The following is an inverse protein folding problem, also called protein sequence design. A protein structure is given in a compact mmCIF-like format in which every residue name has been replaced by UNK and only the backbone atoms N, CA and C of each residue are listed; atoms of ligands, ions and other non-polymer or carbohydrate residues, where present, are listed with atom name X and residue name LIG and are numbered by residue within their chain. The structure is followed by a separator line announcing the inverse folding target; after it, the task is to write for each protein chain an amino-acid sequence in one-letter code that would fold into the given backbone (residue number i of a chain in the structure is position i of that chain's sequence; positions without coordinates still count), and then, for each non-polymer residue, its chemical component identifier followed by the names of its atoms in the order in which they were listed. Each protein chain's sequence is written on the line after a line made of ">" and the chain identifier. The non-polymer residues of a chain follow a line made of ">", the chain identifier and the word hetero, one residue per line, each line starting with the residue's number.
data_IF_628327017343
#
_entry.id   IF_628327017343
#
_cell.length_a   1.000
_cell.length_b   1.000
_cell.length_c   1.000
_cell.angle_alpha   90.00
_cell.angle_beta   90.00
_cell.angle_gamma   90.00
#
_symmetry.space_group_name_H-M   'P 1'
#
loop_
_entity.id
_entity.type
_entity.pdbx_description
1 polymer ?
#
# COMPACT_ATOMS: atom_id res chain seq x y z
N UNK A 1 -2.70 -1.22 13.53
CA UNK A 1 -2.13 -1.68 12.12
C UNK A 1 -1.79 -0.99 11.39
N UNK A 2 -0.92 0.34 11.64
CA UNK A 2 -0.75 1.77 10.76
C UNK A 2 0.00 1.06 9.23
N UNK A 3 -0.83 1.20 8.06
CA UNK A 3 -0.58 0.88 6.98
C UNK A 3 0.48 1.46 6.39
N UNK A 4 1.84 0.89 5.86
CA UNK A 4 2.87 1.33 5.29
C UNK A 4 2.63 1.21 3.53
N UNK A 5 2.02 2.56 3.05
CA UNK A 5 2.04 2.09 1.55
C UNK A 5 2.91 3.53 1.08
N UNK A 6 4.07 2.88 0.89
CA UNK A 6 4.82 4.23 0.45
C UNK A 6 4.80 3.58 -1.17
N UNK A 7 4.27 2.92 -1.42
CA UNK A 7 3.89 2.16 -2.82
C UNK A 7 3.23 2.53 -4.07
N UNK A 8 2.83 4.07 -3.27
CA UNK A 8 2.04 4.69 -4.18
C UNK A 8 2.04 6.52 -4.33
N UNK A 9 3.01 6.88 -3.28
CA UNK A 9 3.46 8.27 -3.49
C UNK A 9 4.01 8.42 -4.71
N UNK A 10 3.54 8.95 -5.23
CA UNK A 10 4.50 9.45 -6.40
C UNK A 10 5.46 10.74 -5.73
N UNK A 11 6.45 10.51 -6.62
CA UNK A 11 7.18 10.83 -6.50
C UNK A 11 7.90 12.56 -6.10
N UNK A 12 6.90 13.53 -5.27
CA UNK A 12 7.10 14.77 -5.27
C UNK A 12 6.29 15.35 -4.08
N UNK A 13 6.69 16.01 -3.03
CA UNK A 13 5.81 16.46 -1.57
C UNK A 13 4.00 16.48 -1.68
N UNK A 14 4.70 16.09 -0.28
CA UNK A 14 3.47 16.24 0.36
C UNK A 14 2.34 17.76 -0.33
N UNK A 15 1.42 16.64 -0.40
CA UNK A 15 -0.23 16.86 0.03
C UNK A 15 -1.16 15.80 -0.45
N UNK A 16 -1.18 14.65 -1.14
CA UNK A 16 -2.00 13.61 -2.00
C UNK A 16 -1.34 12.16 -1.75
N UNK A 17 -1.46 12.23 -0.63
CA UNK A 17 -1.36 10.91 0.23
C UNK A 17 -2.61 10.13 0.79
N UNK A 18 -3.54 9.23 -0.14
CA UNK A 18 -4.19 8.36 0.56
C UNK A 18 -4.22 7.27 -0.55
N UNK A 19 -3.98 7.40 -1.69
CA UNK A 19 -4.38 6.77 -2.86
C UNK A 19 -3.33 5.31 -3.26
N UNK A 20 -3.86 4.03 -3.48
CA UNK A 20 -3.37 3.20 -4.14
C UNK A 20 -3.31 2.87 -5.77
N UNK A 21 -1.61 3.78 -5.70
CA UNK A 21 -1.34 3.13 -7.59
C UNK A 21 -1.51 2.15 -8.04
N UNK A 22 -2.52 1.35 -8.92
CA UNK A 22 -2.76 -0.09 -8.78
C UNK A 22 -1.52 -0.47 -10.04
N UNK A 23 -0.45 0.62 -10.31
CA UNK A 23 0.77 -0.35 -10.96
C UNK A 23 1.21 -0.91 -10.12
N UNK A 24 1.26 -0.97 -8.67
CA UNK A 24 2.09 -1.38 -7.84
C UNK A 24 1.25 -2.53 -7.31
N UNK A 25 0.38 -2.88 -7.69
CA UNK A 25 -0.55 -4.15 -7.03
C UNK A 25 -1.07 -4.88 -8.55
N UNK A 26 -0.30 -5.70 -9.02
CA UNK A 26 -1.25 -6.15 -10.35
C UNK A 26 -2.17 -6.89 -9.58
N UNK A 27 -2.90 -7.18 -9.40
CA UNK A 27 -4.43 -7.51 -8.71
C UNK A 27 -5.26 -6.28 -9.10
N UNK A 28 -4.83 -5.33 -8.74
CA UNK A 28 -6.15 -4.24 -8.56
C UNK A 28 -5.79 -3.85 -10.43
N UNK A 29 -4.80 -3.85 -10.77
CA UNK A 29 -4.87 -3.48 -12.47
C UNK A 29 -6.03 -4.90 -13.24
N UNK A 30 -5.60 -5.73 -12.77
CA UNK A 30 -6.17 -7.15 -13.54
C UNK A 30 -7.07 -7.40 -12.84
N UNK A 31 -8.23 -6.72 -12.47
CA UNK A 31 -9.40 -6.92 -11.44
C UNK A 31 -10.31 -8.31 -12.38
N UNK A 32 -10.72 -8.87 -11.66
CA UNK A 32 -11.96 -9.79 -12.25
C UNK A 32 -12.81 -10.30 -11.07
N UNK A 33 -13.46 -11.04 -11.57
CA UNK A 33 -14.94 -11.28 -10.41
C UNK A 33 -14.21 -12.26 -9.46
N UNK A 34 -13.50 -12.94 -9.63
CA UNK A 34 -12.93 -14.27 -9.13
C UNK A 34 -12.21 -13.42 -7.76
N UNK A 35 -11.68 -12.10 -7.72
CA UNK A 35 -10.69 -11.38 -6.76
C UNK A 35 -11.77 -10.93 -5.87
N UNK A 36 -10.90 -11.13 -5.00
CA UNK A 36 -12.08 -10.51 -3.74
C UNK A 36 -10.98 -9.82 -2.47
N UNK A 37 -11.90 -8.88 -1.47
CA UNK A 37 -11.10 -8.13 -0.66
C UNK A 37 -9.77 -8.46 0.38
N UNK A 38 -10.13 -10.18 0.36
CA UNK A 38 -9.17 -11.03 0.78
C UNK A 38 -7.94 -10.97 0.19
N UNK A 39 -8.13 -11.46 -1.03
CA UNK A 39 -6.65 -11.14 -1.95
C UNK A 39 -6.05 -9.92 -2.03
N UNK A 40 -6.64 -8.66 -2.14
CA UNK A 40 -5.81 -7.27 -1.55
C UNK A 40 -5.25 -7.01 -0.57
N UNK A 41 -5.78 -7.72 0.86
CA UNK A 41 -5.44 -7.85 1.81
C UNK A 41 -4.18 -8.60 1.96
N UNK A 42 -4.18 -10.09 1.28
CA UNK A 42 -2.65 -10.38 1.34
C UNK A 42 -2.09 -10.17 0.48
N UNK A 43 -2.13 -9.43 -0.45
CA UNK A 43 -0.92 -8.74 -1.47
C UNK A 43 -0.68 -7.63 -0.45
N UNK A 44 -1.63 -7.28 -0.23
CA UNK A 44 -0.66 -5.88 0.91
C UNK A 44 0.26 -6.07 2.20
N UNK A 45 -0.36 -7.43 2.59
CA UNK A 45 0.54 -7.75 3.83
C UNK A 45 2.20 -8.25 3.27
N UNK A 46 1.62 -9.29 2.11
CA UNK A 46 2.61 -9.81 1.05
C UNK A 46 3.89 -8.24 0.91
N UNK A 47 3.87 -7.27 0.30
CA UNK A 47 4.46 -5.99 0.05
C UNK A 47 5.00 -5.32 1.40
N UNK A 48 3.97 -5.11 2.68
CA UNK A 48 4.54 -5.14 3.64
C UNK A 48 6.21 -5.39 4.20
N UNK A 49 5.85 -7.25 4.08
CA UNK A 49 6.96 -7.39 4.31
C UNK A 49 7.80 -8.15 3.33
N UNK A 50 8.27 -7.57 1.89
CA UNK A 50 8.99 -7.42 0.84
C UNK A 50 10.49 -7.07 1.71
N UNK A 51 11.89 -7.39 1.53
CA UNK A 51 12.68 -6.45 1.34
C UNK A 51 12.91 -5.08 1.22
N UNK A 52 12.14 -4.99 0.58
CA UNK A 52 12.15 -3.04 0.01
C UNK A 52 11.48 -2.09 1.25
N UNK A 53 10.22 -3.18 1.29
CA UNK A 53 8.92 -2.65 2.31
C UNK A 53 9.31 -3.08 4.03
N UNK A 54 10.84 -3.88 4.73
CA UNK A 54 10.65 -4.27 5.93
C UNK A 54 11.48 -3.27 6.57
N UNK A 55 12.34 -2.55 5.85
CA UNK A 55 13.57 -1.78 5.94
C UNK A 55 13.01 -0.14 6.44
N UNK A 56 12.31 0.39 5.70
CA UNK A 56 12.25 1.78 6.07
C UNK A 56 11.21 1.75 7.51
N UNK A 57 11.33 2.91 8.01
CA UNK A 57 10.65 3.55 9.18
C UNK A 57 8.83 3.46 9.30
N UNK A 58 8.42 3.48 10.46
CA UNK A 58 7.08 3.79 10.05
C UNK A 58 6.71 4.47 11.20
N UNK A 59 5.37 5.65 10.16
CA UNK A 59 4.65 6.68 10.80
C UNK A 59 4.32 6.38 12.69
N UNK A 60 4.65 7.32 13.62
CA UNK A 60 3.67 6.72 15.27
C UNK A 60 2.02 6.20 14.87
N UNK A 61 2.44 5.49 16.14
CA UNK A 61 0.90 4.50 15.60
C UNK A 61 0.13 5.37 16.18
N UNK A 62 -0.92 5.72 15.63
CA UNK A 62 -2.00 6.42 15.64
C UNK A 62 -2.56 7.53 14.49
N UNK A 63 -1.81 7.50 13.77
CA UNK A 63 -1.16 8.78 12.92
C UNK A 63 -2.27 8.30 11.98
N UNK A 64 -2.68 9.63 11.59
CA UNK A 64 -4.05 9.34 10.25
C UNK A 64 -3.73 10.76 9.15
N UNK A 65 -3.98 10.02 7.82
CA UNK A 65 -4.22 10.53 6.87
C UNK A 65 -5.21 11.71 7.12
N UNK A 66 -4.68 13.62 6.91
CA UNK A 66 -5.64 14.30 7.05
C UNK A 66 -6.09 14.91 5.57
#
# INVERSE_FOLDING_TARGET
>A
MAFRLKVLATRHGFEECSLVDPRAFPILNNWTRGLHMRHILLELRQKMASSENARLAQPPEGSTFS
#
